data_IF_339647838709
#
_entry.id   IF_339647838709
#
_cell.length_a   1.000
_cell.length_b   1.000
_cell.length_c   1.000
_cell.angle_alpha   90.00
_cell.angle_beta   90.00
_cell.angle_gamma   90.00
#
_symmetry.space_group_name_H-M   'P 1'
#
loop_
_entity.id
_entity.type
_entity.pdbx_description
1 polymer ?
#
# COMPACT_ATOMS: atom_id res chain seq x y z
N UNK A 1 -19.15 -26.96 -26.62
CA UNK A 1 -17.96 -26.93 -25.87
C UNK A 1 -17.46 -25.66 -25.82
N UNK A 2 -18.20 -24.81 -24.58
CA UNK A 2 -17.49 -23.32 -24.34
C UNK A 2 -16.11 -23.40 -23.62
N UNK A 3 -15.23 -23.38 -24.14
CA UNK A 3 -13.79 -22.88 -23.31
C UNK A 3 -13.88 -22.11 -22.24
N UNK A 4 -13.44 -22.52 -21.35
CA UNK A 4 -13.45 -21.28 -20.37
C UNK A 4 -12.05 -20.68 -20.24
N UNK A 5 -12.39 -19.53 -20.62
CA UNK A 5 -10.95 -18.97 -20.49
C UNK A 5 -10.83 -18.65 -19.30
N UNK A 6 -9.45 -18.78 -18.57
CA UNK A 6 -8.90 -19.12 -17.36
C UNK A 6 -8.20 -17.57 -17.43
N UNK A 7 -8.86 -16.78 -16.66
CA UNK A 7 -7.93 -15.08 -16.03
C UNK A 7 -6.90 -15.65 -15.20
N UNK A 8 -5.98 -14.83 -16.04
CA UNK A 8 -4.44 -15.53 -14.43
C UNK A 8 -4.97 -14.77 -13.20
N UNK A 9 -5.18 -15.76 -12.56
CA UNK A 9 -5.01 -14.99 -10.93
C UNK A 9 -4.20 -14.12 -11.05
N UNK A 10 -5.40 -12.80 -9.99
CA UNK A 10 -4.97 -11.49 -9.98
C UNK A 10 -4.13 -11.69 -8.83
N UNK A 11 -3.30 -10.68 -9.19
CA UNK A 11 -2.19 -10.75 -8.17
C UNK A 11 -3.36 -9.48 -6.97
N UNK A 12 -3.37 -10.42 -5.99
CA UNK A 12 -3.93 -9.59 -4.90
C UNK A 12 -2.81 -8.42 -4.62
N UNK A 13 -3.04 -7.39 -4.90
CA UNK A 13 -2.50 -6.32 -4.42
C UNK A 13 -2.94 -5.86 -3.61
N UNK A 14 -1.84 -5.82 -1.99
CA UNK A 14 -2.03 -5.27 -0.56
C UNK A 14 -1.97 -3.46 -0.90
N UNK A 15 -1.78 -3.30 -1.08
CA UNK A 15 -0.78 -1.60 -1.29
C UNK A 15 -0.79 -0.79 -2.92
N UNK A 16 -1.81 0.33 -2.53
CA UNK A 16 -1.22 0.95 -3.79
C UNK A 16 -0.99 2.22 -3.97
N UNK A 17 0.48 2.58 -4.70
CA UNK A 17 0.92 3.97 -4.07
C UNK A 17 0.45 5.13 -5.60
N UNK A 18 0.11 5.79 -4.78
CA UNK A 18 -0.45 7.40 -6.04
C UNK A 18 0.42 8.50 -6.06
N UNK A 19 1.11 9.51 -6.82
CA UNK A 19 1.85 10.16 -6.13
C UNK A 19 1.24 11.38 -7.04
N UNK A 20 1.15 12.66 -6.19
CA UNK A 20 0.90 13.88 -6.54
C UNK A 20 1.82 14.97 -6.76
N UNK A 21 2.96 14.49 -6.90
CA UNK A 21 4.10 15.70 -7.23
C UNK A 21 4.87 15.45 -6.02
N UNK A 22 4.31 16.54 -5.23
CA UNK A 22 4.93 16.95 -3.49
C UNK A 22 4.35 15.94 -2.77
N UNK A 23 3.53 15.03 -2.37
CA UNK A 23 3.10 14.10 -1.73
C UNK A 23 2.52 12.63 -2.54
N UNK A 24 3.08 11.76 -1.62
CA UNK A 24 2.65 10.11 -2.21
C UNK A 24 1.24 9.77 -1.34
N UNK A 25 0.47 9.23 -1.49
CA UNK A 25 -0.18 8.61 -0.99
C UNK A 25 -0.30 7.14 -1.24
N UNK A 26 -0.27 6.08 -0.21
CA UNK A 26 -0.59 4.60 0.34
C UNK A 26 -1.75 4.06 0.75
N UNK A 27 -2.28 3.47 -0.29
CA UNK A 27 -3.32 3.33 -0.33
C UNK A 27 -3.76 1.41 0.31
N UNK A 28 -3.75 1.21 1.42
CA UNK A 28 -3.98 0.02 1.45
C UNK A 28 -4.94 -0.72 1.27
N UNK A 29 -5.32 -1.93 0.34
CA UNK A 29 -6.55 -2.87 -0.15
C UNK A 29 -6.82 -3.81 0.60
N UNK A 30 -5.34 -4.34 1.47
CA UNK A 30 -6.40 -5.54 2.20
C UNK A 30 -5.90 -5.22 3.99
N UNK A 31 -6.74 -6.11 4.75
CA UNK A 31 -6.44 -6.06 6.29
C UNK A 31 -5.20 -6.14 6.47
N UNK A 32 -4.26 -7.29 5.82
CA UNK A 32 -3.02 -7.00 6.12
C UNK A 32 -2.11 -5.58 6.24
N UNK A 33 -2.31 -5.07 4.82
CA UNK A 33 -1.83 -3.95 4.88
C UNK A 33 -2.39 -3.16 6.00
N UNK A 34 -3.23 -2.98 6.31
CA UNK A 34 -3.97 -1.75 7.51
C UNK A 34 -3.11 -2.26 8.64
N UNK A 35 -3.38 -3.77 8.97
CA UNK A 35 -2.20 -4.28 10.63
C UNK A 35 -1.06 -3.21 10.28
N UNK A 36 -0.08 -3.60 9.00
CA UNK A 36 1.33 -3.32 9.02
C UNK A 36 1.26 -1.88 8.76
N UNK A 37 0.48 -0.88 8.54
CA UNK A 37 0.68 0.01 8.72
C UNK A 37 0.40 0.96 10.51
N UNK A 38 -0.73 -0.01 10.90
CA UNK A 38 -0.98 0.43 12.14
C UNK A 38 0.45 -0.18 13.15
N UNK A 39 1.09 -1.33 12.91
CA UNK A 39 2.01 -1.64 13.40
C UNK A 39 3.26 -0.77 13.26
N UNK A 40 3.84 -0.23 11.98
CA UNK A 40 4.65 0.33 11.77
C UNK A 40 4.93 1.62 11.96
N UNK A 41 3.62 2.48 11.57
CA UNK A 41 3.61 3.71 11.28
C UNK A 41 2.12 4.64 12.44
N UNK A 42 1.42 3.87 12.73
CA UNK A 42 0.25 4.18 13.41
C UNK A 42 -0.24 5.48 13.07
N UNK A 43 -1.18 5.58 13.53
CA UNK A 43 -2.15 6.97 13.89
C UNK A 43 -1.48 8.38 14.04
N UNK A 44 -0.33 8.37 15.17
CA UNK A 44 -0.04 9.44 16.13
C UNK A 44 1.33 9.68 15.52
N UNK A 45 1.37 9.25 14.06
CA UNK A 45 2.59 9.49 13.40
C UNK A 45 2.50 10.70 12.49
N UNK A 46 2.45 11.67 12.90
CA UNK A 46 1.70 13.08 12.30
C UNK A 46 0.59 13.27 11.64
N UNK A 47 0.21 14.44 11.29
CA UNK A 47 -1.48 14.27 10.73
C UNK A 47 -1.69 13.73 9.45
N UNK A 48 -2.62 12.68 9.46
CA UNK A 48 -3.10 11.86 8.70
C UNK A 48 -4.69 11.58 8.53
N UNK A 49 -5.07 12.68 7.99
CA UNK A 49 -6.43 13.16 7.65
C UNK A 49 -7.59 11.85 7.15
N UNK A 50 -6.65 11.01 6.28
CA UNK A 50 -6.82 9.32 5.37
C UNK A 50 -6.89 8.61 6.37
N UNK A 51 -6.05 8.27 7.78
CA UNK A 51 -6.05 6.77 8.00
C UNK A 51 -7.15 5.92 7.97
N UNK A 52 -6.59 4.60 7.39
CA UNK A 52 -5.58 3.67 7.68
C UNK A 52 -4.51 4.22 5.88
N UNK A 53 -4.99 5.60 4.94
CA UNK A 53 -4.41 6.01 3.99
C UNK A 53 -3.22 6.47 4.67
N UNK A 54 -1.29 6.20 4.31
CA UNK A 54 -0.80 7.13 4.37
C UNK A 54 0.04 8.12 3.23
N UNK A 55 -0.14 9.49 3.89
CA UNK A 55 0.09 10.52 3.60
C UNK A 55 1.74 10.86 3.45
N UNK A 56 2.58 11.15 2.83
CA UNK A 56 3.72 11.28 3.20
C UNK A 56 4.95 12.18 2.01
N UNK A 57 5.64 12.77 2.09
CA UNK A 57 6.85 13.22 1.31
C UNK A 57 7.30 12.02 0.59
N UNK A 58 7.44 12.48 -0.86
CA UNK A 58 7.69 11.33 -1.95
C UNK A 58 9.50 10.68 -1.19
N UNK A 59 10.28 11.34 -0.51
CA UNK A 59 11.92 10.77 0.25
C UNK A 59 11.68 9.79 0.99
N UNK A 60 10.24 9.69 1.77
CA UNK A 60 10.05 8.54 2.86
C UNK A 60 9.27 7.44 2.39
N UNK A 61 9.06 7.71 0.98
CA UNK A 61 8.37 6.66 0.13
C UNK A 61 8.91 5.09 -0.12
N UNK A 62 10.03 5.17 -0.68
CA UNK A 62 10.94 4.13 -0.92
C UNK A 62 11.31 3.14 0.49
N UNK A 63 11.34 3.97 1.70
CA UNK A 63 12.09 3.28 2.94
C UNK A 63 10.44 2.59 3.14
N UNK A 64 9.64 3.20 3.34
CA UNK A 64 7.81 2.10 3.45
C UNK A 64 7.55 1.07 2.40
N UNK A 65 7.77 1.74 1.36
CA UNK A 65 7.40 0.47 0.21
C UNK A 65 8.46 -0.58 0.46
N UNK A 66 9.73 -0.47 0.65
CA UNK A 66 10.84 -1.66 1.19
C UNK A 66 10.49 -1.84 2.26
N UNK A 67 9.98 -1.69 3.40
CA UNK A 67 9.38 -2.30 4.77
C UNK A 67 8.27 -3.62 4.39
N UNK A 68 7.05 -2.41 3.69
CA UNK A 68 6.09 -3.61 3.19
C UNK A 68 6.40 -4.87 2.45
N UNK A 69 7.24 -4.28 1.45
CA UNK A 69 8.24 -5.49 0.61
C UNK A 69 8.64 -6.49 1.09
N UNK A 70 9.25 -6.22 2.04
CA UNK A 70 10.19 -7.10 3.47
C UNK A 70 9.45 -8.09 4.05
N UNK A 71 8.13 -6.94 4.64
CA UNK A 71 7.38 -7.99 5.53
C UNK A 71 6.19 -8.98 4.67
N UNK A 72 6.52 -9.02 3.11
CA UNK A 72 5.52 -9.64 2.36
C UNK A 72 4.04 -9.19 1.53
N UNK A 73 4.00 -7.83 2.03
CA UNK A 73 3.06 -7.31 1.16
C UNK A 73 3.12 -7.01 -0.58
N UNK A 74 2.38 -7.45 -1.14
CA UNK A 74 2.55 -6.74 -2.69
C UNK A 74 2.19 -5.45 -3.12
N UNK A 75 2.75 -4.70 -3.32
CA UNK A 75 3.20 -3.30 -3.76
C UNK A 75 2.55 -2.85 -5.38
N UNK A 76 2.09 -2.00 -5.63
CA UNK A 76 1.55 -1.95 -6.66
C UNK A 76 1.82 -0.01 -6.95
N UNK A 77 2.82 0.18 -7.55
CA UNK A 77 3.50 2.01 -7.73
C UNK A 77 2.45 2.59 -8.64
#
# INVERSE_FOLDING_TARGET
MHEQVTVPDRVVVDVSVVGHGSIVMLYPQTPQAVEWIDKHIGPDNSYQPQYPTIICEPRYVDDVVEGMLGDGLAVDP
#
